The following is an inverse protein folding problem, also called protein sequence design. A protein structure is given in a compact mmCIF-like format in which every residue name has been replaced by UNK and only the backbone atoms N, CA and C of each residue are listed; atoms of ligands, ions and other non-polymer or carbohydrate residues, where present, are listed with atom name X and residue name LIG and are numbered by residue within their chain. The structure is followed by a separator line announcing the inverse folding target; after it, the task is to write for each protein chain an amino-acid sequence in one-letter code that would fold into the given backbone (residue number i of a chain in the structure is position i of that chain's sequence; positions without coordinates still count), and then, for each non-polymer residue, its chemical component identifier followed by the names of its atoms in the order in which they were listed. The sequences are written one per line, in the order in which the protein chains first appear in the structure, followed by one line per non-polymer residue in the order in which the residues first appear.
data_IF_694173712502
#
_entry.id   IF_694173712502
#
_cell.length_a   1.000
_cell.length_b   1.000
_cell.length_c   1.000
_cell.angle_alpha   90.00
_cell.angle_beta   90.00
_cell.angle_gamma   90.00
#
_symmetry.space_group_name_H-M   'P 1'
#
loop_
_entity.id
_entity.type
_entity.pdbx_description
1 polymer ?
#
# COMPACT_ATOMS: atom_id res chain seq x y z
N UNK A 1 -13.27 13.31 -1.24
CA UNK A 1 -12.53 11.87 -1.53
C UNK A 1 -11.84 11.93 -3.28
N UNK A 2 -10.12 11.59 -3.45
CA UNK A 2 -9.97 11.72 -4.41
C UNK A 2 -9.96 10.09 -5.07
N UNK A 3 -10.14 10.12 -6.30
CA UNK A 3 -10.22 8.58 -6.58
C UNK A 3 -9.13 9.08 -7.82
N UNK A 4 -8.35 7.79 -8.08
CA UNK A 4 -7.40 7.73 -9.53
C UNK A 4 -8.20 7.18 -10.27
N UNK A 5 -8.34 7.85 -11.26
CA UNK A 5 -8.54 7.57 -12.99
C UNK A 5 -7.12 6.97 -13.62
N UNK A 6 -7.00 5.38 -13.75
CA UNK A 6 -6.47 4.78 -14.29
C UNK A 6 -6.73 3.85 -15.15
N UNK A 7 -6.10 4.15 -16.10
CA UNK A 7 -6.23 3.66 -17.75
C UNK A 7 -4.79 2.14 -18.20
N UNK A 8 -5.17 1.21 -17.35
CA UNK A 8 -4.24 0.25 -17.77
C UNK A 8 -4.24 -0.94 -18.17
N UNK A 9 -3.72 -2.54 -18.78
CA UNK A 9 -3.79 -3.25 -18.99
C UNK A 9 -3.60 -4.12 -17.77
N UNK A 10 -3.09 -3.69 -16.92
CA UNK A 10 -2.30 -4.59 -15.80
C UNK A 10 -2.58 -3.62 -14.67
N UNK A 11 -3.71 -4.65 -13.37
CA UNK A 11 -3.44 -3.35 -12.36
C UNK A 11 -3.11 -4.79 -11.14
N UNK A 12 -1.85 -4.09 -10.24
CA UNK A 12 -1.21 -4.53 -9.41
C UNK A 12 -1.64 -4.47 -8.42
N UNK A 13 -2.30 -4.46 -7.13
CA UNK A 13 -2.78 -4.62 -5.84
C UNK A 13 -1.50 -5.60 -5.36
N UNK A 14 -0.89 -5.28 -3.93
CA UNK A 14 0.18 -5.14 -3.12
C UNK A 14 -0.67 -4.92 -1.85
N UNK A 15 -0.75 -6.27 -0.79
CA UNK A 15 -1.05 -5.87 0.37
C UNK A 15 -0.10 -6.39 1.17
N UNK A 16 0.89 -5.55 1.63
CA UNK A 16 2.31 -5.60 2.11
C UNK A 16 2.48 -5.57 3.74
N UNK A 17 3.25 -6.36 4.40
CA UNK A 17 3.77 -7.07 5.82
C UNK A 17 5.08 -6.62 5.68
N UNK A 18 5.70 -6.83 7.30
CA UNK A 18 6.87 -6.42 7.36
C UNK A 18 8.22 -7.26 6.93
N UNK A 19 7.69 -8.58 6.29
CA UNK A 19 8.72 -9.67 5.61
C UNK A 19 8.40 -9.96 4.64
N UNK A 20 6.35 -9.84 4.21
CA UNK A 20 6.29 -10.34 3.21
C UNK A 20 4.99 -9.72 2.20
N UNK A 21 5.15 -9.80 1.19
CA UNK A 21 3.45 -9.33 0.18
C UNK A 21 2.95 -9.93 -0.54
N UNK A 22 1.80 -9.51 -0.14
CA UNK A 22 0.99 -10.34 -1.13
C UNK A 22 0.37 -9.71 -2.15
N UNK A 23 0.99 -10.33 -3.26
CA UNK A 23 1.10 -9.66 -4.66
C UNK A 23 -0.48 -10.24 -5.44
N UNK A 24 -1.05 -9.16 -6.30
CA UNK A 24 -2.22 -9.91 -7.24
C UNK A 24 -1.91 -8.69 -8.22
N UNK A 25 -2.14 -9.35 -9.63
CA UNK A 25 -1.73 -8.89 -10.68
C UNK A 25 -3.05 -9.22 -11.78
N UNK A 26 -3.92 -8.33 -12.06
CA UNK A 26 -4.74 -8.55 -12.77
C UNK A 26 -5.08 -8.16 -14.18
N UNK A 27 -5.77 -8.74 -15.21
CA UNK A 27 -6.29 -7.42 -16.65
C UNK A 27 -7.53 -6.93 -16.45
N UNK A 28 -7.69 -6.29 -17.20
CA UNK A 28 -8.58 -4.95 -17.40
C UNK A 28 -9.93 -5.81 -17.16
N UNK A 29 -10.08 -7.01 -17.52
CA UNK A 29 -11.13 -8.02 -17.08
C UNK A 29 -11.67 -8.40 -16.24
N UNK A 30 -10.29 -8.83 -15.00
CA UNK A 30 -10.73 -8.39 -13.47
C UNK A 30 -10.22 -10.36 -13.42
N UNK A 31 -9.65 -11.06 -14.06
CA UNK A 31 -8.76 -12.21 -14.14
C UNK A 31 -7.65 -11.99 -13.51
N UNK A 32 -6.71 -12.96 -12.40
CA UNK A 32 -5.96 -13.06 -11.67
C UNK A 32 -5.01 -13.31 -13.00
N UNK A 33 -3.84 -12.53 -13.49
CA UNK A 33 -2.51 -13.56 -14.11
C UNK A 33 -1.36 -13.60 -13.26
N UNK A 34 -1.32 -13.08 -11.67
CA UNK A 34 -0.42 -13.30 -11.15
C UNK A 34 -1.23 -13.29 -9.86
N UNK A 35 -0.95 -14.27 -8.56
CA UNK A 35 -1.91 -14.18 -7.33
C UNK A 35 -0.64 -15.01 -6.33
N UNK A 36 0.09 -14.56 -5.82
CA UNK A 36 0.89 -15.23 -4.53
C UNK A 36 1.88 -14.61 -3.63
N UNK A 37 1.94 -15.03 -2.04
CA UNK A 37 2.71 -14.31 -1.70
C UNK A 37 4.32 -13.89 -1.84
N UNK A 38 4.97 -13.20 -1.52
CA UNK A 38 6.25 -12.97 -2.04
C UNK A 38 7.14 -12.59 -0.71
N UNK A 39 8.20 -12.96 -0.68
CA UNK A 39 9.02 -12.27 0.50
C UNK A 39 9.26 -10.83 -0.39
N UNK A 40 9.46 -9.83 0.70
CA UNK A 40 9.89 -8.22 0.58
C UNK A 40 11.09 -7.68 -0.16
N UNK A 41 11.34 -8.64 -1.24
CA UNK A 41 12.57 -7.76 -2.03
C UNK A 41 12.07 -7.52 -3.46
N UNK A 42 12.49 -6.36 -4.11
CA UNK A 42 12.22 -5.22 -5.02
C UNK A 42 12.59 -6.26 -6.19
N UNK A 43 14.03 -6.33 -6.41
CA UNK A 43 14.26 -7.53 -7.51
C UNK A 43 13.51 -8.39 -7.89
N UNK A 44 12.60 -9.17 -7.10
CA UNK A 44 11.83 -10.14 -7.26
C UNK A 44 10.35 -9.66 -7.46
N UNK A 45 10.02 -8.98 -6.81
CA UNK A 45 8.69 -8.18 -7.40
C UNK A 45 8.87 -7.29 -8.96
N UNK A 46 9.93 -7.20 -9.27
CA UNK A 46 10.07 -6.29 -10.30
C UNK A 46 10.43 -7.46 -11.36
N UNK A 47 11.12 -8.78 -11.34
CA UNK A 47 10.67 -9.89 -12.17
C UNK A 47 9.58 -10.23 -12.45
N UNK A 48 8.69 -10.26 -11.09
CA UNK A 48 7.41 -10.61 -11.90
C UNK A 48 6.91 -10.10 -12.51
N UNK A 49 6.79 -8.14 -12.34
CA UNK A 49 5.70 -7.36 -13.06
C UNK A 49 7.07 -7.49 -14.58
N UNK A 50 7.61 -7.87 -14.61
CA UNK A 50 8.81 -7.60 -15.97
C UNK A 50 7.66 -7.79 -17.07
N UNK A 51 6.82 -9.16 -16.32
CA UNK A 51 6.19 -9.26 -17.96
C UNK A 51 4.82 -8.11 -18.60
N UNK A 52 4.07 -7.28 -17.72
CA UNK A 52 3.22 -6.85 -17.62
C UNK A 52 3.61 -5.14 -17.45
N UNK A 53 5.05 -4.92 -17.94
CA UNK A 53 5.76 -3.70 -17.48
C UNK A 53 5.30 -2.69 -18.51
N UNK A 54 5.05 -3.40 -19.58
CA UNK A 54 4.50 -2.43 -20.87
C UNK A 54 3.00 -1.57 -20.18
N UNK A 55 2.01 -1.83 -19.30
CA UNK A 55 0.76 -1.07 -18.59
C UNK A 55 0.41 -1.64 -17.64
N UNK A 56 1.51 -1.22 -16.71
CA UNK A 56 1.06 -1.69 -15.16
C UNK A 56 1.04 -0.91 -14.18
N UNK A 57 -0.16 -0.63 -13.39
CA UNK A 57 -0.15 0.27 -12.27
C UNK A 57 -0.44 -0.57 -10.92
N UNK A 58 0.61 -0.07 -9.94
CA UNK A 58 0.72 -0.96 -8.47
C UNK A 58 0.21 0.15 -7.58
N UNK A 59 -0.93 -0.63 -7.27
CA UNK A 59 -1.11 0.11 -5.31
C UNK A 59 -1.31 -0.49 -4.91
N UNK A 60 -0.91 0.55 -3.00
CA UNK A 60 -0.99 -0.30 -1.75
C UNK A 60 -1.37 0.54 -1.13
N UNK A 61 -2.14 -0.29 0.19
CA UNK A 61 -2.87 0.57 1.48
C UNK A 61 -1.59 1.17 1.68
N UNK A 62 -1.90 2.35 2.70
CA UNK A 62 -1.12 3.46 3.34
C UNK A 62 -0.76 3.10 5.00
N UNK A 63 -0.14 1.68 4.73
CA UNK A 63 0.47 0.88 6.27
C UNK A 63 1.74 1.80 6.40
N UNK A 64 2.83 0.97 7.03
CA UNK A 64 3.54 1.16 7.53
C UNK A 64 4.90 1.30 6.87
N UNK A 65 4.88 0.30 6.03
CA UNK A 65 6.36 -0.05 5.02
C UNK A 65 6.19 0.01 3.67
N UNK A 66 5.40 1.22 3.33
CA UNK A 66 5.74 1.04 1.32
C UNK A 66 6.80 2.25 1.02
N UNK A 67 7.54 2.57 1.63
CA UNK A 67 8.20 3.33 1.62
C UNK A 67 9.45 2.66 0.42
N UNK A 68 9.83 2.16 0.54
CA UNK A 68 10.74 1.65 -0.70
C UNK A 68 10.34 0.45 -1.64
N UNK A 69 9.17 0.17 -1.20
CA UNK A 69 8.38 -0.19 -2.80
C UNK A 69 7.92 1.18 -3.53
N UNK A 70 7.64 2.18 -2.96
CA UNK A 70 7.40 3.72 -3.80
C UNK A 70 8.29 3.82 -4.25
N UNK A 71 9.61 3.83 -3.57
CA UNK A 71 10.51 4.73 -4.12
C UNK A 71 11.37 3.45 -5.22
N UNK A 72 11.13 2.32 -5.51
CA UNK A 72 11.90 1.59 -6.18
C UNK A 72 10.81 1.56 -7.65
N UNK A 73 9.74 1.63 -7.33
CA UNK A 73 8.43 1.56 -8.65
C UNK A 73 8.64 2.99 -9.19
N UNK A 74 8.78 4.13 -8.59
CA UNK A 74 9.52 5.49 -9.21
C UNK A 74 10.71 5.24 -10.18
N UNK A 75 12.19 4.70 -9.11
CA UNK A 75 12.79 4.21 -10.30
C UNK A 75 13.19 4.12 -11.46
N UNK A 76 12.07 3.13 -11.13
CA UNK A 76 11.65 2.44 -12.61
C UNK A 76 10.82 2.75 -13.43
N UNK A 77 10.11 3.62 -13.08
CA UNK A 77 9.47 4.38 -14.04
C UNK A 77 7.92 3.43 -13.84
N UNK A 78 7.41 3.10 -12.52
CA UNK A 78 6.33 1.94 -12.33
C UNK A 78 5.28 3.08 -11.88
N UNK A 79 4.05 3.02 -12.38
CA UNK A 79 3.40 4.41 -11.54
C UNK A 79 2.44 3.46 -10.60
N UNK A 80 2.87 4.03 -9.33
CA UNK A 80 2.23 3.96 -8.20
C UNK A 80 1.13 4.75 -7.58
N UNK A 81 0.62 3.93 -6.68
CA UNK A 81 -0.57 4.63 -6.08
C UNK A 81 -0.73 4.33 -4.70
N UNK A 82 -0.82 4.96 -4.42
CA UNK A 82 -0.98 4.63 -2.13
C UNK A 82 -2.23 4.97 -2.12
N UNK A 83 -3.11 3.81 -1.24
CA UNK A 83 -4.38 3.97 -0.91
C UNK A 83 -4.52 4.13 0.15
N UNK A 84 -5.78 5.06 0.68
CA UNK A 84 -5.98 5.76 1.74
C UNK A 84 -6.90 4.53 3.16
N UNK A 85 -6.01 4.03 3.80
CA UNK A 85 -6.67 3.01 4.77
C UNK A 85 -7.78 3.04 4.99
N UNK A 86 -7.73 3.99 5.71
CA UNK A 86 -9.44 4.49 6.28
C UNK A 86 -10.79 4.03 5.06
N UNK A 87 -10.52 4.71 3.73
CA UNK A 87 -11.38 4.82 2.86
C UNK A 87 -11.02 3.27 1.88
N UNK A 88 -10.53 2.84 2.04
CA UNK A 88 -10.50 1.26 1.62
C UNK A 88 -11.16 0.04 2.39
N UNK A 89 -10.66 0.01 3.87
CA UNK A 89 -11.73 -0.53 4.47
C UNK A 89 -12.91 -0.10 4.40
N UNK A 90 -13.57 1.17 4.32
CA UNK A 90 -14.96 1.56 4.19
C UNK A 90 -15.77 1.13 2.65
N UNK A 91 -15.21 1.31 1.54
CA UNK A 91 -15.22 0.02 0.23
C UNK A 91 -15.05 -1.27 0.72
N UNK A 92 -14.51 -1.80 1.65
CA UNK A 92 -14.19 -3.25 1.80
C UNK A 92 -14.20 -4.09 2.82
N UNK A 93 -15.04 -3.45 3.70
CA UNK A 93 -15.26 -4.29 4.95
C UNK A 93 -16.07 -5.82 5.43
N UNK A 94 -15.34 -6.67 4.30
CA UNK A 94 -15.90 -8.00 4.24
C UNK A 94 -15.60 -8.48 6.01
N UNK A 95 -16.49 -9.35 6.31
CA UNK A 95 -16.35 -9.93 7.46
C UNK A 95 -14.81 -11.31 7.26
N UNK A 96 -14.52 -11.39 6.13
CA UNK A 96 -13.38 -12.51 5.99
C UNK A 96 -12.38 -11.78 5.31
N UNK A 97 -11.34 -11.37 6.42
CA UNK A 97 -9.80 -10.94 6.38
C UNK A 97 -8.76 -11.74 5.97
N UNK A 98 -8.19 -11.78 4.57
CA UNK A 98 -7.24 -12.38 4.02
C UNK A 98 -6.70 -11.81 3.19
N UNK A 99 -5.16 -11.99 3.34
CA UNK A 99 -4.66 -10.69 2.30
C UNK A 99 -4.12 -11.90 0.72
N UNK A 100 -4.48 -12.94 0.69
CA UNK A 100 -5.19 -13.15 -0.82
C UNK A 100 -6.33 -12.70 -1.13
N UNK A 101 -7.64 -12.54 -0.38
CA UNK A 101 -8.57 -11.34 -0.75
C UNK A 101 -8.05 -10.04 -0.76
N UNK A 102 -7.82 -9.26 0.26
CA UNK A 102 -7.20 -8.11 0.27
C UNK A 102 -6.07 -7.24 -0.75
N UNK A 103 -5.34 -8.10 -1.14
CA UNK A 103 -4.37 -7.68 -2.53
C UNK A 103 -5.27 -7.91 -3.71
N UNK A 104 -6.05 -8.95 -4.03
CA UNK A 104 -6.95 -8.80 -4.98
C UNK A 104 -8.09 -7.51 -5.13
N UNK A 105 -8.32 -7.15 -3.81
CA UNK A 105 -9.51 -5.97 -3.67
C UNK A 105 -8.56 -4.69 -4.08
N UNK A 106 -7.52 -4.72 -3.82
CA UNK A 106 -6.75 -3.15 -4.12
C UNK A 106 -6.68 -3.36 -5.08
N UNK A 107 -6.01 -4.56 -6.05
CA UNK A 107 -6.09 -4.79 -7.59
C UNK A 107 -7.50 -3.96 -8.42
N UNK A 108 -8.65 -4.94 -7.74
CA UNK A 108 -10.27 -4.38 -8.30
C UNK A 108 -10.33 -3.33 -8.04
N UNK A 109 -9.88 -2.52 -7.08
CA UNK A 109 -10.29 -1.02 -6.97
C UNK A 109 -9.94 -0.13 -7.54
N UNK A 110 -8.03 -0.29 -8.36
CA UNK A 110 -7.65 0.12 -9.25
C UNK A 110 -8.17 0.18 -10.44
N UNK A 111 -8.41 -1.02 -10.55
CA UNK A 111 -9.43 -1.41 -12.14
C UNK A 111 -10.50 -0.83 -12.38
N UNK A 112 -11.45 -0.61 -11.00
CA UNK A 112 -12.73 -0.07 -11.26
C UNK A 112 -12.28 1.72 -11.39
N UNK A 113 -11.45 1.61 -10.99
CA UNK A 113 -11.17 3.46 -10.65
C UNK A 113 -12.09 4.08 -9.54
N UNK A 114 -11.54 3.26 -8.53
CA UNK A 114 -12.14 3.30 -7.17
C UNK A 114 -11.58 3.34 -5.45
N UNK A 115 -10.48 3.26 -6.40
CA UNK A 115 -9.02 3.40 -5.44
C UNK A 115 -8.89 5.03 -5.09
N UNK A 116 -9.39 5.17 -3.64
CA UNK A 116 -8.92 6.49 -2.93
C UNK A 116 -7.69 6.65 -2.65
N UNK A 117 -7.33 7.83 -3.02
CA UNK A 117 -6.05 7.89 -3.35
C UNK A 117 -5.59 8.76 -1.69
N UNK A 118 -4.38 8.30 -1.30
CA UNK A 118 -3.74 9.06 -0.14
C UNK A 118 -2.33 9.25 -0.52
N UNK A 119 -1.83 10.44 -0.24
CA UNK A 119 -0.75 11.34 -0.54
C UNK A 119 0.42 10.51 -0.11
N UNK A 120 1.36 10.31 -1.43
CA UNK A 120 2.60 9.65 -1.02
C UNK A 120 4.07 10.65 -0.85
N UNK A 121 4.00 11.09 0.43
CA UNK A 121 4.86 11.98 1.16
C UNK A 121 6.19 11.71 0.10
N UNK A 122 6.97 13.12 -0.20
CA UNK A 122 8.08 12.84 -1.04
C UNK A 122 9.31 12.03 -0.09
N UNK A 123 10.29 11.36 -0.60
CA UNK A 123 11.29 10.75 -0.20
C UNK A 123 12.05 11.97 0.79
N UNK A 124 12.92 12.97 0.08
CA UNK A 124 13.28 14.10 1.05
C UNK A 124 12.90 14.43 2.14
N UNK A 125 11.60 14.05 2.54
CA UNK A 125 10.79 15.07 3.52
C UNK A 125 10.67 14.06 4.28
N UNK A 126 10.65 12.67 3.95
CA UNK A 126 10.05 11.56 5.22
C UNK A 126 10.78 11.72 6.36
N UNK A 127 12.24 11.45 6.39
CA UNK A 127 12.76 11.45 7.83
C UNK A 127 12.50 12.95 8.32
N UNK A 128 11.73 14.13 8.03
CA UNK A 128 11.63 14.83 9.30
C UNK A 128 10.13 14.95 9.60
N UNK A 129 9.16 14.24 8.60
CA UNK A 129 7.97 13.74 9.29
C UNK A 129 7.83 12.24 9.78
N UNK A 130 8.76 11.66 9.86
CA UNK A 130 9.03 10.42 10.93
C UNK A 130 9.70 10.77 12.40
N UNK A 131 10.47 11.33 12.58
CA UNK A 131 10.88 11.82 13.31
C UNK A 131 9.58 13.01 14.22
N UNK A 132 8.83 13.38 13.84
CA UNK A 132 7.91 14.16 14.30
C UNK A 132 6.61 13.29 14.63
N UNK A 133 6.54 12.23 13.95
CA UNK A 133 5.57 11.04 14.60
C UNK A 133 5.78 10.22 15.77
N UNK A 134 7.38 10.08 15.75
CA UNK A 134 7.94 9.40 16.93
C UNK A 134 8.02 10.13 17.77
N UNK A 135 8.22 11.81 18.17
CA UNK A 135 8.10 12.61 19.03
C UNK A 135 7.11 12.06 20.03
N UNK A 136 5.67 13.20 18.56
CA UNK A 136 4.30 12.65 19.12
C UNK A 136 3.56 11.92 19.96
N UNK A 137 4.54 10.56 19.66
CA UNK A 137 4.23 9.33 20.43
C UNK A 137 4.79 9.05 21.76
N UNK A 138 6.30 9.23 21.72
CA UNK A 138 6.90 8.95 23.26
C UNK A 138 5.82 10.23 24.27
N UNK A 139 5.80 11.59 23.70
CA UNK A 139 5.38 12.48 24.06
C UNK A 139 3.72 11.70 24.78
N UNK A 140 2.80 11.20 24.01
CA UNK A 140 1.57 10.83 24.40
C UNK A 140 2.07 9.35 25.47
N UNK A 141 2.64 8.74 25.20
CA UNK A 141 3.31 7.47 26.12
C UNK A 141 3.65 8.35 27.67
N UNK A 142 5.01 9.35 27.47
CA UNK A 142 5.12 10.07 28.79
C UNK A 142 3.60 10.44 29.54
N UNK A 143 3.10 11.16 28.75
CA UNK A 143 1.63 11.64 29.56
C UNK A 143 1.08 10.84 30.19
N UNK A 144 0.41 9.74 29.39
CA UNK A 144 -0.36 8.40 29.58
C UNK A 144 0.37 7.69 31.07
N UNK A 145 1.70 7.84 31.38
CA UNK A 145 2.44 7.03 32.08
C UNK A 145 1.92 7.74 33.45
N UNK A 146 1.71 9.79 33.24
CA UNK A 146 2.22 10.43 34.36
C UNK A 146 0.66 10.09 35.01
N UNK A 147 -0.33 10.58 34.23
CA UNK A 147 -1.32 9.94 34.62
C UNK A 147 -1.63 8.52 34.96
N UNK A 148 -1.28 7.95 34.82
CA UNK A 148 -1.50 6.12 35.44
C UNK A 148 -0.58 6.71 36.81
N UNK A 149 0.33 7.36 37.14
CA UNK A 149 1.39 7.17 38.32
C UNK A 149 0.21 7.95 39.28
N UNK A 150 -0.19 8.82 38.41
CA UNK A 150 -0.91 9.73 39.80
C UNK A 150 -2.18 9.36 40.36
N UNK A 151 -2.89 8.38 39.55
CA UNK A 151 -4.56 8.01 40.09
C UNK A 151 -4.23 6.39 40.61
N UNK A 152 -2.80 6.34 40.93
CA UNK A 152 -2.20 4.91 41.52
C UNK A 152 -2.01 5.64 43.21
#
# INVERSE_FOLDING_TARGET
MQFATILKEFYCGVDLHAKTMYVCIMNAIGEAVFHRNIPNDFALFLHIVKPYRHSVAVGVESTFNWYWLADGCKEVGIPFFLGHALYMKAIHGGKKKNDRIDSKTIADLLRCNLFPLAYPYPREMRATRDLLRRRHRFVALRAEGYTHIQNT
#
